data_IF_872841169654
#
_entry.id   IF_872841169654
#
_cell.length_a   1.000
_cell.length_b   1.000
_cell.length_c   1.000
_cell.angle_alpha   90.00
_cell.angle_beta   90.00
_cell.angle_gamma   90.00
#
_symmetry.space_group_name_H-M   'P 1'
#
loop_
_entity.id
_entity.type
_entity.pdbx_description
1 polymer ?
#
# COMPACT_ATOMS: atom_id res chain seq x y z
N UNK A 1 19.19 6.12 -6.04
CA UNK A 1 18.60 6.79 -5.79
C UNK A 1 17.55 7.84 -6.75
N UNK A 2 16.67 7.47 -6.84
CA UNK A 2 15.71 7.75 -7.82
C UNK A 2 15.69 8.96 -7.77
N UNK A 3 15.76 9.74 -8.93
CA UNK A 3 15.22 11.60 -9.17
C UNK A 3 13.88 11.73 -8.46
N UNK A 4 13.59 12.78 -7.88
CA UNK A 4 12.63 13.49 -7.57
C UNK A 4 11.73 13.60 -8.86
N UNK A 5 12.27 14.06 -9.65
CA UNK A 5 11.97 14.22 -11.01
C UNK A 5 11.46 13.44 -12.18
N UNK A 6 11.62 11.86 -11.47
CA UNK A 6 10.83 10.67 -12.05
C UNK A 6 9.71 10.25 -11.62
N UNK A 7 9.21 10.86 -10.00
CA UNK A 7 7.95 10.65 -10.03
C UNK A 7 6.79 11.81 -10.57
N UNK A 8 7.21 13.15 -10.66
CA UNK A 8 6.59 13.86 -11.29
C UNK A 8 5.97 13.64 -13.10
N UNK A 9 7.01 12.55 -13.45
CA UNK A 9 6.92 12.00 -14.38
C UNK A 9 5.70 11.27 -14.66
N UNK A 10 5.14 10.46 -13.72
CA UNK A 10 4.37 9.08 -13.16
C UNK A 10 3.53 9.90 -12.64
N UNK A 11 2.72 10.76 -12.64
CA UNK A 11 1.41 11.45 -11.85
C UNK A 11 0.92 12.43 -12.95
N UNK A 12 -0.79 12.57 -12.85
CA UNK A 12 -1.75 13.27 -13.32
C UNK A 12 -2.35 14.02 -12.27
N UNK A 13 -2.46 15.48 -12.74
CA UNK A 13 -3.48 16.33 -11.50
C UNK A 13 -4.48 16.61 -12.12
N UNK A 14 -5.89 16.63 -12.08
CA UNK A 14 -6.95 17.01 -12.59
C UNK A 14 -8.13 17.37 -12.07
N UNK A 15 -9.27 17.84 -12.22
CA UNK A 15 -10.33 18.20 -11.26
C UNK A 15 -11.48 17.21 -11.87
N UNK A 16 -11.83 16.24 -10.81
CA UNK A 16 -12.98 15.68 -10.74
C UNK A 16 -13.96 15.26 -9.89
N UNK A 17 -15.11 14.64 -10.03
CA UNK A 17 -16.89 14.25 -9.02
C UNK A 17 -15.73 13.15 -8.25
N UNK A 18 -16.35 12.79 -7.20
CA UNK A 18 -16.23 11.84 -5.90
C UNK A 18 -17.34 10.74 -6.56
N UNK A 19 -17.36 9.91 -7.51
CA UNK A 19 -18.41 9.38 -8.06
C UNK A 19 -18.83 8.11 -6.88
N UNK A 20 -20.18 7.87 -6.81
CA UNK A 20 -20.57 6.72 -5.62
C UNK A 20 -20.22 5.22 -6.98
N UNK A 21 -19.83 4.36 -6.09
CA UNK A 21 -19.39 3.01 -6.44
C UNK A 21 -20.36 2.34 -5.06
N UNK A 22 -21.33 2.04 -5.14
CA UNK A 22 -22.08 1.55 -3.95
C UNK A 22 -21.45 2.38 -2.73
N UNK A 23 -20.88 1.77 -1.60
CA UNK A 23 -20.61 2.09 -0.34
C UNK A 23 -19.30 2.88 -0.74
N UNK A 24 -18.47 2.64 -1.57
CA UNK A 24 -17.78 3.40 -1.70
C UNK A 24 -17.51 4.80 -2.92
N UNK A 25 -16.80 5.40 -2.59
CA UNK A 25 -16.54 6.55 -3.53
C UNK A 25 -15.18 6.19 -5.27
N UNK A 26 -15.46 6.91 -6.07
CA UNK A 26 -14.63 6.75 -6.96
C UNK A 26 -13.98 7.90 -7.68
N UNK A 27 -12.63 8.00 -8.11
CA UNK A 27 -11.88 9.15 -8.74
C UNK A 27 -11.66 8.35 -10.07
N UNK A 28 -12.45 8.77 -11.14
CA UNK A 28 -12.80 7.75 -12.40
C UNK A 28 -11.35 9.00 -13.17
N UNK A 29 -10.42 8.29 -14.10
CA UNK A 29 -9.51 8.24 -14.75
C UNK A 29 -9.62 8.34 -16.35
N UNK A 30 -8.95 8.63 -17.14
CA UNK A 30 -9.39 8.65 -18.65
C UNK A 30 -8.39 7.51 -18.76
N UNK A 31 -8.30 6.77 -20.36
CA UNK A 31 -7.18 6.02 -20.25
C UNK A 31 -6.14 6.89 -20.66
N UNK A 32 -6.26 7.60 -21.15
CA UNK A 32 -4.81 8.44 -21.19
C UNK A 32 -4.09 8.63 -19.51
N UNK A 33 -4.91 9.23 -18.53
CA UNK A 33 -4.50 9.52 -17.58
C UNK A 33 -3.96 8.23 -16.68
N UNK A 34 -4.28 6.88 -17.24
CA UNK A 34 -4.29 5.75 -16.20
C UNK A 34 -3.15 5.52 -17.11
N UNK A 35 -2.46 5.67 -18.14
CA UNK A 35 -1.73 4.92 -19.50
C UNK A 35 -0.24 6.03 -18.51
N UNK A 36 -0.39 7.30 -18.47
CA UNK A 36 0.95 7.97 -18.30
C UNK A 36 1.54 7.81 -16.93
N UNK A 37 0.18 6.96 -15.54
CA UNK A 37 0.47 6.10 -14.71
C UNK A 37 1.26 5.04 -14.63
N UNK A 38 0.81 3.78 -15.40
CA UNK A 38 1.74 2.85 -15.56
C UNK A 38 1.03 1.98 -17.02
N UNK A 39 1.33 1.32 -17.07
CA UNK A 39 0.79 -0.14 -18.51
C UNK A 39 0.60 -1.22 -17.75
N UNK A 40 0.67 -1.11 -16.05
CA UNK A 40 0.32 -2.40 -15.66
C UNK A 40 -1.44 -2.17 -15.11
N UNK A 41 -1.67 -3.21 -15.28
CA UNK A 41 -3.69 -3.45 -14.96
C UNK A 41 -4.14 -2.78 -13.90
N UNK A 42 -3.13 -3.07 -12.74
CA UNK A 42 -3.81 -2.24 -11.32
C UNK A 42 -2.59 -2.10 -10.25
N UNK A 43 -1.45 -1.08 -11.00
CA UNK A 43 -0.57 -0.29 -10.57
C UNK A 43 -0.86 0.59 -9.33
N UNK A 44 0.01 0.04 -8.00
CA UNK A 44 -0.21 0.97 -6.69
C UNK A 44 -0.42 2.62 -6.99
N UNK A 45 -1.12 3.48 -6.31
CA UNK A 45 -1.23 5.01 -6.16
C UNK A 45 -1.30 5.65 -4.83
N UNK A 46 -0.65 6.47 -5.06
CA UNK A 46 -0.88 7.75 -3.97
C UNK A 46 -2.03 8.44 -4.43
N UNK A 47 -2.89 8.85 -3.71
CA UNK A 47 -4.03 9.78 -4.38
C UNK A 47 -4.01 11.25 -3.04
N UNK A 48 -3.67 12.51 -3.80
CA UNK A 48 -3.68 13.36 -3.01
C UNK A 48 -4.37 14.45 -2.89
N UNK A 49 -5.35 15.06 -2.40
CA UNK A 49 -6.46 16.35 -2.51
C UNK A 49 -6.14 17.06 -1.27
N UNK A 50 -5.87 18.14 -1.64
CA UNK A 50 -5.29 19.20 -0.82
C UNK A 50 -4.34 18.85 -0.41
N UNK A 51 -4.16 18.86 1.06
CA UNK A 51 -2.66 17.97 2.19
C UNK A 51 -2.73 16.87 2.46
N UNK A 52 -3.91 16.68 1.98
CA UNK A 52 -4.17 14.88 2.36
C UNK A 52 -3.80 13.88 1.78
N UNK A 53 -3.26 12.69 1.63
CA UNK A 53 -2.88 11.33 0.71
C UNK A 53 -3.26 9.74 1.33
N UNK A 54 -3.44 9.37 0.43
CA UNK A 54 -4.13 8.01 0.37
C UNK A 54 -3.33 7.02 -0.26
N UNK A 55 -2.62 6.15 0.59
CA UNK A 55 -2.84 4.44 -0.67
C UNK A 55 -3.21 3.67 -1.04
N UNK A 56 -4.04 3.93 -2.79
CA UNK A 56 -4.53 2.95 -3.31
C UNK A 56 -4.09 2.35 -4.67
N UNK A 57 -4.99 1.48 -5.08
CA UNK A 57 -4.66 1.12 -6.50
C UNK A 57 -5.37 1.93 -7.68
N UNK A 58 -5.09 1.49 -9.04
CA UNK A 58 -6.17 1.86 -10.12
C UNK A 58 -6.66 0.61 -10.17
N UNK A 59 -8.02 0.79 -10.44
CA UNK A 59 -8.92 -0.44 -10.97
C UNK A 59 -9.31 -0.15 -12.02
N UNK A 60 -10.60 -1.41 -12.33
CA UNK A 60 -11.36 -1.08 -13.56
C UNK A 60 -13.15 -1.06 -13.00
N UNK A 61 -13.60 -0.37 -13.05
CA UNK A 61 -15.30 -0.17 -12.94
C UNK A 61 -15.94 -0.49 -14.55
N UNK A 62 -16.62 -1.03 -14.73
CA UNK A 62 -17.29 -1.39 -16.35
C UNK A 62 -16.42 -1.28 -17.69
N UNK A 63 -15.16 -1.55 -17.22
CA UNK A 63 -13.86 -1.11 -18.68
C UNK A 63 -13.06 0.04 -17.84
N UNK A 64 -14.10 0.97 -17.86
CA UNK A 64 -13.08 2.58 -17.15
C UNK A 64 -12.06 2.48 -16.45
N UNK A 65 -10.75 2.93 -16.41
CA UNK A 65 -9.82 3.37 -15.11
C UNK A 65 -10.62 4.09 -13.83
N UNK A 66 -10.40 3.74 -12.61
CA UNK A 66 -10.99 3.83 -12.01
C UNK A 66 -10.16 4.11 -10.41
N UNK A 67 -9.91 4.99 -9.64
CA UNK A 67 -9.00 4.40 -8.00
C UNK A 67 -10.48 4.66 -6.93
N UNK A 68 -11.03 3.80 -6.27
CA UNK A 68 -12.21 3.24 -5.42
C UNK A 68 -11.55 3.96 -4.18
N UNK A 69 -11.89 4.60 -3.80
CA UNK A 69 -12.06 5.48 -2.26
C UNK A 69 -12.99 4.66 -1.15
N UNK A 70 -12.68 3.38 -0.41
CA UNK A 70 -13.23 3.50 0.62
C UNK A 70 -13.77 4.56 2.11
N UNK A 71 -14.64 3.75 2.55
CA UNK A 71 -15.53 5.18 3.83
C UNK A 71 -13.85 5.62 4.10
N UNK A 72 -13.05 5.04 4.45
CA UNK A 72 -11.85 5.14 5.51
C UNK A 72 -10.80 6.42 4.98
N UNK A 73 -10.83 5.99 3.56
CA UNK A 73 -9.98 6.66 2.29
C UNK A 73 -10.64 7.73 1.81
N UNK A 74 -11.94 7.93 2.05
CA UNK A 74 -12.52 9.57 2.02
C UNK A 74 -12.49 10.00 3.34
N UNK A 75 -12.38 9.47 4.40
CA UNK A 75 -12.50 10.35 5.76
C UNK A 75 -11.10 10.58 5.89
N UNK A 76 -10.04 10.09 5.24
CA UNK A 76 -8.58 10.61 5.65
C UNK A 76 -8.17 11.79 4.63
N UNK A 77 -9.11 11.35 3.07
CA UNK A 77 -8.91 12.82 2.65
C UNK A 77 -9.81 14.41 2.60
N UNK A 78 -11.03 13.80 3.70
CA UNK A 78 -11.65 15.18 3.74
C UNK A 78 -12.56 15.43 2.64
N UNK A 79 -13.15 14.43 2.05
CA UNK A 79 -14.14 13.75 0.89
C UNK A 79 -15.12 13.21 1.54
N UNK A 80 -16.40 14.13 0.83
CA UNK A 80 -17.69 12.67 0.61
C UNK A 80 -17.88 12.09 -0.52
N UNK A 81 -18.97 11.41 -0.90
CA UNK A 81 -19.37 11.34 -2.64
C UNK A 81 -20.26 12.41 -2.71
N UNK A 82 -19.98 12.99 -4.48
CA UNK A 82 -20.58 14.14 -4.79
C UNK A 82 -19.40 15.33 -4.78
N UNK A 83 -18.43 15.28 -4.07
CA UNK A 83 -17.52 16.45 -3.48
C UNK A 83 -16.79 16.52 -5.19
N UNK A 84 -16.92 17.72 -5.80
CA UNK A 84 -15.53 18.19 -6.80
C UNK A 84 -14.35 18.61 -6.15
N UNK A 85 -13.50 17.59 -6.78
CA UNK A 85 -11.97 18.23 -5.93
C UNK A 85 -11.08 18.14 -7.22
N UNK A 86 -10.01 19.18 -6.52
CA UNK A 86 -8.28 18.83 -7.24
C UNK A 86 -7.84 17.71 -6.91
N UNK A 87 -7.41 16.72 -7.67
CA UNK A 87 -6.56 15.11 -7.41
C UNK A 87 -5.44 15.30 -7.81
N UNK A 88 -4.43 14.79 -7.30
CA UNK A 88 -3.08 14.57 -8.11
C UNK A 88 -3.32 13.10 -7.64
N UNK A 89 -3.05 11.65 -8.66
CA UNK A 89 -2.21 10.88 -8.62
C UNK A 89 -1.21 10.74 -9.07
N UNK A 90 -0.69 9.93 -7.98
CA UNK A 90 0.46 9.47 -8.80
C UNK A 90 1.05 8.16 -8.39
N UNK A 91 2.32 7.32 -9.15
CA UNK A 91 2.18 5.87 -9.26
C UNK A 91 2.87 5.62 -7.95
N UNK A 92 2.73 4.85 -7.01
CA UNK A 92 3.36 4.68 -5.82
C UNK A 92 4.33 3.67 -5.53
N UNK A 93 5.78 4.23 -5.86
CA UNK A 93 6.80 3.55 -6.14
C UNK A 93 7.60 3.33 -4.60
N UNK A 94 6.99 3.40 -3.37
CA UNK A 94 7.56 3.46 -2.60
C UNK A 94 7.40 1.95 -2.28
N UNK A 95 8.96 1.77 -1.45
CA UNK A 95 9.01 0.67 -0.64
C UNK A 95 9.01 0.54 0.35
N UNK A 96 7.63 -1.06 0.41
CA UNK A 96 6.92 -1.04 1.77
C UNK A 96 7.74 -1.64 2.52
N UNK A 97 8.36 -1.46 3.47
CA UNK A 97 9.78 -1.69 4.60
C UNK A 97 8.91 -1.91 6.05
N UNK A 98 8.99 -3.15 6.00
CA UNK A 98 8.15 -3.27 7.73
C UNK A 98 9.14 -3.37 8.57
N UNK A 99 9.67 -2.54 9.66
CA UNK A 99 9.88 -2.71 10.73
C UNK A 99 9.94 -3.54 11.46
N UNK A 100 10.69 -4.67 11.57
CA UNK A 100 10.12 -5.79 12.26
C UNK A 100 9.95 -5.84 14.15
N UNK A 101 9.07 -6.70 14.30
CA UNK A 101 8.64 -6.39 15.95
C UNK A 101 10.43 -6.95 16.50
N UNK A 102 11.04 -6.27 17.98
CA UNK A 102 12.20 -6.69 18.29
C UNK A 102 12.29 -8.18 18.27
N UNK A 103 11.47 -9.57 18.86
CA UNK A 103 11.63 -10.68 18.69
C UNK A 103 12.16 -11.29 17.35
N UNK A 104 11.68 -10.70 16.06
CA UNK A 104 11.85 -11.03 14.88
C UNK A 104 13.03 -10.57 14.79
N UNK A 105 13.51 -8.97 15.31
CA UNK A 105 14.85 -8.40 14.91
C UNK A 105 16.04 -9.66 15.14
N UNK A 106 15.71 -9.26 16.25
CA UNK A 106 16.80 -10.45 16.99
C UNK A 106 16.95 -11.88 16.56
N UNK A 107 15.99 -12.45 16.04
CA UNK A 107 16.25 -13.65 15.83
C UNK A 107 16.85 -13.53 14.09
N UNK A 108 16.55 -12.31 13.32
CA UNK A 108 17.00 -11.87 12.38
C UNK A 108 18.80 -11.80 12.45
N UNK A 109 19.37 -11.21 13.25
CA UNK A 109 20.13 -10.32 13.91
C UNK A 109 21.59 -11.86 14.46
N UNK A 110 20.57 -13.15 14.96
CA UNK A 110 21.39 -14.17 15.09
C UNK A 110 21.52 -14.83 14.06
N UNK A 111 20.45 -15.24 13.28
CA UNK A 111 20.68 -16.24 12.13
C UNK A 111 20.21 -15.65 10.77
N UNK A 112 21.77 -15.58 9.84
CA UNK A 112 21.44 -15.37 8.66
C UNK A 112 20.98 -15.77 7.72
N UNK A 113 21.01 -16.97 8.15
CA UNK A 113 19.77 -17.73 7.08
C UNK A 113 18.26 -17.54 7.07
N UNK A 114 17.94 -17.06 8.59
CA UNK A 114 16.60 -17.03 8.18
C UNK A 114 16.44 -15.81 8.03
N UNK A 115 17.42 -14.28 8.13
CA UNK A 115 17.22 -12.73 7.37
C UNK A 115 17.57 -13.35 5.82
N UNK A 116 18.34 -13.90 5.43
CA UNK A 116 18.11 -13.91 3.74
C UNK A 116 17.02 -14.61 3.48
N UNK A 117 16.25 -15.45 4.07
CA UNK A 117 14.83 -15.92 3.63
C UNK A 117 13.56 -15.27 4.10
N UNK A 118 13.47 -13.88 5.13
CA UNK A 118 13.21 -13.24 5.03
C UNK A 118 13.03 -11.80 4.32
N UNK A 119 13.86 -11.61 3.97
CA UNK A 119 14.15 -10.47 2.83
C UNK A 119 14.10 -10.62 1.53
N UNK A 120 13.81 -12.18 1.68
CA UNK A 120 12.74 -12.55 -0.03
C UNK A 120 11.30 -12.49 -0.13
N UNK A 121 10.79 -12.62 1.56
CA UNK A 121 9.27 -12.57 1.61
C UNK A 121 8.83 -11.08 0.78
N UNK A 122 7.50 -11.15 0.72
CA UNK A 122 6.70 -10.22 -0.16
C UNK A 122 6.43 -9.56 0.98
N UNK A 123 5.82 -8.34 0.70
CA UNK A 123 5.60 -7.63 2.05
C UNK A 123 4.53 -7.63 2.92
N UNK A 124 3.41 -8.50 2.32
CA UNK A 124 2.30 -8.79 3.15
C UNK A 124 2.39 -10.09 3.88
N UNK A 125 3.66 -11.13 3.82
CA UNK A 125 4.12 -12.30 4.41
C UNK A 125 5.14 -11.60 5.54
N UNK A 126 5.97 -10.33 5.18
CA UNK A 126 6.51 -9.62 6.04
C UNK A 126 5.74 -9.06 7.46
N UNK A 127 4.44 -8.66 6.83
CA UNK A 127 3.50 -7.81 8.20
C UNK A 127 2.39 -8.86 8.85
N UNK A 128 2.35 -9.74 7.75
CA UNK A 128 1.85 -10.89 8.54
C UNK A 128 2.25 -11.82 9.99
N UNK A 129 3.68 -11.89 10.24
CA UNK A 129 4.53 -12.41 11.01
C UNK A 129 4.69 -11.33 11.79
N UNK A 130 5.03 -10.05 11.39
CA UNK A 130 4.80 -8.80 12.08
C UNK A 130 3.92 -8.34 12.99
N UNK A 131 2.43 -8.80 12.76
CA UNK A 131 1.66 -8.12 13.18
C UNK A 131 0.96 -9.68 14.39
N UNK A 132 0.71 -11.01 13.97
CA UNK A 132 1.17 -11.96 14.48
C UNK A 132 2.39 -11.70 15.78
N UNK A 133 3.18 -11.70 16.00
CA UNK A 133 4.42 -11.15 17.03
C UNK A 133 3.80 -9.88 17.47
N UNK A 134 3.45 -8.53 17.17
CA UNK A 134 3.20 -7.63 17.70
C UNK A 134 2.14 -7.96 18.38
N UNK A 135 1.25 -8.43 18.27
CA UNK A 135 0.07 -8.70 18.54
C UNK A 135 -0.49 -9.18 19.89
N UNK A 136 0.86 -10.33 20.49
CA UNK A 136 0.86 -11.40 21.55
C UNK A 136 1.31 -10.50 22.30
N UNK A 137 0.45 -10.56 23.95
CA UNK A 137 0.54 -9.96 25.00
C UNK A 137 1.63 -10.30 25.79
N UNK A 138 2.07 -11.91 25.81
CA UNK A 138 2.95 -12.61 26.41
C UNK A 138 4.18 -12.82 25.62
N UNK A 139 5.40 -12.79 26.78
CA UNK A 139 6.96 -12.92 25.67
C UNK A 139 6.80 -14.41 25.12
N UNK A 140 6.43 -15.49 25.91
CA UNK A 140 6.52 -16.97 25.58
C UNK A 140 5.64 -17.15 24.10
N UNK A 141 4.48 -16.01 23.83
CA UNK A 141 3.53 -16.30 22.40
C UNK A 141 4.93 -15.80 21.73
N UNK A 142 4.98 -14.93 21.66
CA UNK A 142 6.29 -14.00 20.77
C UNK A 142 7.28 -14.86 20.46
N UNK A 143 7.91 -15.23 21.31
CA UNK A 143 8.96 -16.48 20.86
C UNK A 143 8.26 -17.77 20.12
N UNK A 144 7.47 -18.09 20.74
CA UNK A 144 6.49 -18.97 19.74
C UNK A 144 6.16 -18.87 18.35
N UNK A 145 5.56 -17.46 18.44
CA UNK A 145 5.59 -17.17 16.80
C UNK A 145 6.88 -17.02 16.36
N UNK A 146 8.24 -16.90 16.55
CA UNK A 146 9.44 -16.38 15.44
C UNK A 146 9.49 -17.79 15.42
N UNK A 147 9.47 -18.82 16.56
CA UNK A 147 10.14 -20.05 16.33
C UNK A 147 9.17 -21.39 14.94
N UNK A 148 7.52 -20.50 14.80
CA UNK A 148 7.03 -21.07 13.82
C UNK A 148 7.08 -20.57 12.47
N UNK A 149 8.06 -19.09 12.51
CA UNK A 149 8.21 -18.56 11.25
C UNK A 149 9.42 -19.17 10.47
N UNK A 150 10.64 -19.16 11.56
CA UNK A 150 11.63 -20.01 11.43
C UNK A 150 11.66 -20.69 10.66
N UNK A 151 10.38 -21.94 11.27
CA UNK A 151 10.55 -23.60 11.03
C UNK A 151 9.76 -23.07 9.49
N UNK A 152 9.00 -22.09 9.42
CA UNK A 152 8.05 -21.86 7.85
C UNK A 152 9.38 -20.88 6.80
N UNK A 153 9.76 -20.65 7.62
CA UNK A 153 10.65 -19.92 6.55
C UNK A 153 12.24 -20.40 6.23
N UNK A 154 12.89 -21.45 6.62
CA UNK A 154 13.69 -22.44 6.26
C UNK A 154 13.22 -23.91 6.04
N UNK A 155 12.31 -24.48 6.22
CA UNK A 155 11.83 -25.75 6.40
C UNK A 155 10.87 -26.04 4.85
#
# INVERSE_FOLDING_TARGET
MLSASRLEDMSVSFRAVVTPHGPAGGIELTEEQAAALSAAKQPPVVVTIGQHSVRARVSRMGGSPCVFLSRASRAALGVEIGDEVEVTVALDLGERVIVPPRPIQERLDADPAVRKAWEKLSYSHQREWAMAVDDAKKDETKQRRVDQMVKKLLG
#
